data_IF_653188611393
#
_entry.id   IF_653188611393
#
_cell.length_a   1.000
_cell.length_b   1.000
_cell.length_c   1.000
_cell.angle_alpha   90.00
_cell.angle_beta   90.00
_cell.angle_gamma   90.00
#
_symmetry.space_group_name_H-M   'P 1'
#
loop_
_entity.id
_entity.type
_entity.pdbx_description
1 polymer ?
#
# COMPACT_ATOMS: atom_id res chain seq x y z
N UNK A 1 -11.99 32.57 25.91
CA UNK A 1 -11.32 32.22 24.63
C UNK A 1 -12.94 32.31 23.59
N UNK A 2 -12.69 32.26 22.09
CA UNK A 2 -13.71 32.20 21.74
C UNK A 2 -14.04 30.41 21.33
N UNK A 3 -14.81 29.84 21.33
CA UNK A 3 -14.91 29.10 20.45
C UNK A 3 -14.84 28.78 19.27
N UNK A 4 -14.03 27.83 18.58
CA UNK A 4 -13.68 27.69 16.90
C UNK A 4 -14.73 26.39 16.97
N UNK A 5 -15.11 26.02 15.83
CA UNK A 5 -15.50 24.67 15.20
C UNK A 5 -15.38 24.44 13.64
N UNK A 6 -15.17 23.48 13.79
CA UNK A 6 -14.42 22.85 12.54
C UNK A 6 -15.80 22.82 12.00
N UNK A 7 -15.83 23.78 10.38
CA UNK A 7 -17.14 23.03 9.55
C UNK A 7 -17.10 21.46 8.61
N UNK A 8 -18.17 20.65 9.16
CA UNK A 8 -18.02 19.11 8.07
C UNK A 8 -17.77 19.48 6.80
N UNK A 9 -18.36 20.32 6.19
CA UNK A 9 -18.70 20.08 4.80
C UNK A 9 -17.15 21.15 4.08
N UNK A 10 -16.74 21.98 4.88
CA UNK A 10 -15.08 22.59 4.21
C UNK A 10 -14.04 22.53 5.19
N UNK A 11 -14.24 21.75 5.78
CA UNK A 11 -12.78 21.54 6.99
C UNK A 11 -12.12 22.99 7.17
N UNK A 12 -12.59 24.05 7.66
CA UNK A 12 -12.25 25.16 8.21
C UNK A 12 -12.87 25.60 9.35
N UNK A 13 -12.14 26.62 9.62
CA UNK A 13 -12.69 26.36 11.38
C UNK A 13 -13.25 27.90 11.61
N UNK A 14 -14.58 27.82 12.34
CA UNK A 14 -15.35 29.19 12.52
C UNK A 14 -15.28 28.85 14.15
N UNK A 15 -15.69 30.33 14.14
CA UNK A 15 -16.34 30.99 15.78
C UNK A 15 -18.18 30.81 15.31
N UNK A 16 -18.72 30.85 14.39
CA UNK A 16 -20.08 30.73 13.90
C UNK A 16 -20.51 29.50 13.09
N UNK A 17 -20.62 28.59 13.48
CA UNK A 17 -20.28 27.58 12.21
C UNK A 17 -22.32 27.57 11.95
N UNK A 18 -23.11 27.87 12.62
CA UNK A 18 -24.54 28.00 12.49
C UNK A 18 -24.96 28.97 11.23
N UNK A 19 -23.90 30.10 11.66
CA UNK A 19 -23.86 31.15 10.44
C UNK A 19 -23.56 30.98 9.41
N UNK A 20 -21.86 30.28 8.93
CA UNK A 20 -21.34 29.56 8.18
C UNK A 20 -22.41 28.83 6.60
N UNK A 21 -23.21 28.27 7.83
CA UNK A 21 -23.35 26.39 6.80
C UNK A 21 -24.86 27.27 6.26
N UNK A 22 -25.08 28.31 6.73
CA UNK A 22 -26.34 28.66 6.22
C UNK A 22 -26.20 29.77 4.57
N UNK A 23 -25.18 30.51 5.11
CA UNK A 23 -24.41 31.81 4.13
C UNK A 23 -23.81 31.11 3.42
N UNK A 24 -22.50 30.44 3.39
CA UNK A 24 -21.83 29.85 2.51
C UNK A 24 -22.41 28.19 2.02
N UNK A 25 -22.76 27.23 2.68
CA UNK A 25 -23.33 25.99 2.46
C UNK A 25 -24.56 25.87 2.18
N UNK A 26 -25.26 27.11 1.94
CA UNK A 26 -26.67 27.43 1.82
C UNK A 26 -27.58 26.69 2.29
N UNK A 27 -27.39 26.01 3.61
CA UNK A 27 -28.20 24.80 4.71
C UNK A 27 -29.45 25.51 5.16
N UNK A 28 -30.12 25.57 4.04
CA UNK A 28 -31.82 25.91 4.60
C UNK A 28 -32.55 25.20 5.79
N UNK A 29 -32.30 23.75 5.13
CA UNK A 29 -33.29 22.56 5.78
C UNK A 29 -32.54 22.44 7.68
N UNK A 30 -33.54 22.57 8.71
CA UNK A 30 -33.22 22.86 10.10
C UNK A 30 -32.68 21.59 10.30
N UNK A 31 -33.20 20.45 10.08
CA UNK A 31 -32.64 19.17 10.79
C UNK A 31 -31.60 18.36 10.28
N UNK A 32 -30.84 19.07 9.14
CA UNK A 32 -29.75 19.11 8.45
C UNK A 32 -28.69 19.57 9.38
N UNK A 33 -29.26 20.81 9.22
CA UNK A 33 -28.13 21.42 10.09
C UNK A 33 -28.01 21.68 11.48
N UNK A 34 -28.85 20.81 11.91
CA UNK A 34 -28.89 20.54 13.40
C UNK A 34 -27.50 19.36 13.37
N UNK A 35 -27.93 18.14 12.85
CA UNK A 35 -27.30 17.28 12.71
C UNK A 35 -25.34 17.71 12.36
N UNK A 36 -25.56 18.75 11.10
CA UNK A 36 -23.72 19.24 10.73
C UNK A 36 -23.47 20.29 12.02
N UNK A 37 -24.14 20.47 12.77
CA UNK A 37 -23.76 21.38 14.34
C UNK A 37 -23.85 20.65 14.91
N UNK A 38 -24.57 19.06 15.67
CA UNK A 38 -24.05 17.97 16.59
C UNK A 38 -22.19 17.63 16.23
N UNK A 39 -22.07 17.53 14.57
CA UNK A 39 -20.97 16.76 14.09
C UNK A 39 -19.85 18.03 14.50
N UNK A 40 -19.82 18.90 13.95
CA UNK A 40 -19.16 20.41 14.20
C UNK A 40 -18.30 20.74 15.21
N UNK A 41 -19.20 20.02 16.60
CA UNK A 41 -19.03 20.42 17.59
C UNK A 41 -18.52 18.87 19.08
N UNK A 42 -18.77 17.41 17.59
CA UNK A 42 -18.34 16.51 18.62
C UNK A 42 -19.09 16.03 19.62
N UNK A 43 -20.39 16.33 19.29
CA UNK A 43 -21.43 16.24 20.62
C UNK A 43 -22.87 15.25 19.56
N UNK A 44 -22.53 14.34 18.68
CA UNK A 44 -23.02 13.21 17.95
C UNK A 44 -22.74 12.40 18.91
N UNK A 45 -24.22 11.63 19.75
CA UNK A 45 -25.20 10.59 20.11
C UNK A 45 -24.30 9.60 19.85
N UNK A 46 -23.81 8.85 20.18
CA UNK A 46 -23.09 7.28 19.69
C UNK A 46 -23.79 6.29 20.49
N UNK A 47 -24.79 6.23 21.37
CA UNK A 47 -24.54 5.18 22.58
C UNK A 47 -25.44 4.08 21.93
N UNK A 48 -26.04 4.26 20.19
CA UNK A 48 -26.62 3.33 19.75
C UNK A 48 -25.96 2.34 18.56
N UNK A 49 -24.42 3.00 18.34
CA UNK A 49 -23.36 2.40 17.23
C UNK A 49 -23.03 1.25 17.70
N UNK A 50 -22.29 0.37 16.81
CA UNK A 50 -21.00 -0.50 17.31
C UNK A 50 -20.11 -0.13 17.49
N UNK A 51 -19.68 -0.77 17.72
CA UNK A 51 -17.32 -0.13 17.78
C UNK A 51 -16.94 -0.43 16.12
N UNK A 52 -16.26 0.52 16.19
CA UNK A 52 -16.06 0.34 15.02
C UNK A 52 -14.24 -0.06 14.91
N UNK A 53 -13.74 -1.15 15.97
CA UNK A 53 -12.74 -2.00 15.70
C UNK A 53 -13.24 -2.80 15.21
N UNK A 54 -12.54 -3.57 14.02
CA UNK A 54 -12.97 -4.70 13.50
C UNK A 54 -12.27 -6.25 14.19
N UNK A 55 -13.58 -7.01 14.24
CA UNK A 55 -13.72 -7.90 15.32
C UNK A 55 -13.75 -7.44 16.75
N UNK A 56 -14.86 -6.61 17.09
CA UNK A 56 -15.32 -6.24 18.19
C UNK A 56 -17.14 -5.87 17.77
N UNK A 57 -17.75 -6.91 18.34
CA UNK A 57 -19.12 -6.56 18.09
C UNK A 57 -19.74 -5.51 19.16
N UNK A 58 -18.92 -5.13 20.17
CA UNK A 58 -19.69 -4.51 21.48
C UNK A 58 -20.85 -3.55 21.02
N UNK A 59 -21.96 -3.44 21.44
CA UNK A 59 -22.85 -2.07 20.79
C UNK A 59 -23.85 -1.84 22.62
N UNK A 60 -23.39 -0.41 22.40
CA UNK A 60 -24.20 -0.23 24.02
C UNK A 60 -23.32 1.17 24.31
N UNK A 61 -24.45 1.79 24.97
CA UNK A 61 -24.24 3.46 25.51
C UNK A 61 -23.29 3.68 26.22
N UNK A 62 -22.18 3.32 26.45
CA UNK A 62 -20.75 3.70 27.23
C UNK A 62 -19.63 3.23 26.16
N UNK A 63 -19.60 3.17 24.93
CA UNK A 63 -18.52 2.52 23.91
C UNK A 63 -17.35 3.62 24.20
N UNK A 64 -17.66 5.18 25.15
CA UNK A 64 -16.40 6.04 25.43
C UNK A 64 -15.61 5.04 26.44
N UNK A 65 -15.99 4.26 27.13
CA UNK A 65 -15.71 3.73 28.16
C UNK A 65 -15.32 1.98 27.80
N UNK A 66 -15.99 1.50 27.00
CA UNK A 66 -15.52 -0.09 26.15
C UNK A 66 -14.08 0.43 25.43
N UNK A 67 -14.53 1.38 24.54
CA UNK A 67 -13.22 1.73 23.95
C UNK A 67 -11.65 2.08 25.00
N UNK A 68 -12.25 1.94 26.08
CA UNK A 68 -11.01 2.35 27.13
C UNK A 68 -10.16 1.24 27.51
N UNK A 69 -11.72 0.51 28.18
CA UNK A 69 -11.47 -0.68 28.76
C UNK A 69 -10.85 -1.76 27.95
N UNK A 70 -11.57 -2.52 27.06
CA UNK A 70 -11.71 -3.24 25.89
C UNK A 70 -10.17 -3.00 24.93
N UNK A 71 -9.85 -2.08 24.61
CA UNK A 71 -8.81 -1.63 23.57
C UNK A 71 -7.36 -0.88 24.17
N UNK A 72 -7.12 -1.39 25.24
CA UNK A 72 -5.74 -0.98 26.16
C UNK A 72 -4.83 -0.94 24.85
N UNK A 73 -4.49 -1.74 23.97
CA UNK A 73 -3.41 -1.60 23.05
C UNK A 73 -3.71 -0.94 21.42
N UNK A 74 -4.84 -0.20 21.78
CA UNK A 74 -4.59 1.47 20.90
C UNK A 74 -4.27 2.31 21.97
N UNK A 75 -3.54 3.53 21.01
CA UNK A 75 -2.97 4.45 21.59
C UNK A 75 -4.06 5.62 21.98
N UNK A 76 -3.92 6.33 23.38
CA UNK A 76 -5.12 7.73 23.26
C UNK A 76 -4.96 8.36 21.99
N UNK A 77 -4.33 9.39 21.16
CA UNK A 77 -4.74 9.31 19.94
C UNK A 77 -5.36 8.47 18.95
N UNK A 78 -5.07 6.98 18.93
CA UNK A 78 -6.27 6.37 18.20
C UNK A 78 -7.28 5.94 18.51
N UNK A 79 -7.88 5.74 19.91
CA UNK A 79 -9.30 5.78 20.43
C UNK A 79 -9.79 6.87 20.07
N UNK A 80 -9.21 8.11 20.59
CA UNK A 80 -10.08 9.55 19.81
C UNK A 80 -10.21 9.82 18.21
N UNK A 81 -8.97 8.62 17.82
CA UNK A 81 -9.95 9.18 16.37
C UNK A 81 -11.29 8.20 15.81
N UNK A 82 -10.98 6.79 16.91
CA UNK A 82 -12.03 5.92 16.15
C UNK A 82 -13.33 6.51 17.22
N UNK A 83 -13.40 7.20 18.54
CA UNK A 83 -14.57 7.67 18.58
C UNK A 83 -15.13 8.88 17.55
N UNK A 84 -14.36 9.36 16.94
CA UNK A 84 -14.61 10.91 15.82
C UNK A 84 -15.09 9.90 14.64
N UNK A 85 -14.62 8.82 14.33
CA UNK A 85 -14.93 8.17 12.86
C UNK A 85 -16.34 7.96 13.69
N UNK A 86 -16.82 6.96 14.59
CA UNK A 86 -18.02 6.66 14.78
C UNK A 86 -18.82 7.41 15.18
N UNK A 87 -18.82 8.59 15.51
CA UNK A 87 -19.35 10.01 15.00
C UNK A 87 -19.95 10.50 14.08
N UNK A 88 -18.18 10.67 12.93
CA UNK A 88 -19.02 10.69 11.73
C UNK A 88 -19.66 10.12 10.73
N UNK A 89 -19.84 8.59 11.10
CA UNK A 89 -20.59 7.33 10.38
C UNK A 89 -21.82 7.84 10.82
N UNK A 90 -22.30 7.93 12.06
CA UNK A 90 -23.55 7.79 12.45
C UNK A 90 -24.13 9.67 11.71
N UNK A 91 -23.41 10.72 11.95
CA UNK A 91 -24.07 11.66 11.42
C UNK A 91 -24.29 11.66 9.61
N UNK A 92 -23.07 10.81 9.73
CA UNK A 92 -23.63 10.22 7.69
C UNK A 92 -25.18 9.87 7.68
N UNK A 93 -25.07 8.72 8.54
CA UNK A 93 -26.31 7.78 8.39
C UNK A 93 -27.49 8.35 8.88
N UNK A 94 -27.63 9.50 9.32
CA UNK A 94 -28.60 10.16 10.54
C UNK A 94 -28.96 11.10 9.12
N UNK A 95 -28.33 12.38 8.47
CA UNK A 95 -27.82 13.16 6.92
C UNK A 95 -28.58 12.09 5.92
N UNK A 96 -28.29 10.35 6.00
CA UNK A 96 -29.08 9.77 4.52
C UNK A 96 -30.20 9.26 5.10
N UNK A 97 -30.38 9.20 6.36
CA UNK A 97 -32.01 8.82 6.73
C UNK A 97 -32.96 9.91 6.56
N UNK A 98 -31.82 10.99 6.45
CA UNK A 98 -32.98 12.14 6.13
C UNK A 98 -32.78 12.80 4.84
N UNK A 99 -32.26 12.25 3.82
CA UNK A 99 -32.41 12.72 2.64
C UNK A 99 -33.46 11.30 2.34
N UNK A 100 -33.73 10.34 2.77
CA UNK A 100 -34.73 9.16 2.50
C UNK A 100 -36.19 9.47 2.49
N UNK A 101 -36.37 10.69 3.53
CA UNK A 101 -37.87 11.14 4.25
C UNK A 101 -38.21 12.19 3.11
N UNK A 102 -37.42 12.78 1.74
CA UNK A 102 -37.83 13.71 0.91
C UNK A 102 -37.58 15.08 1.17
N UNK A 103 -37.00 15.73 2.18
CA UNK A 103 -36.93 16.95 3.02
C UNK A 103 -37.45 18.24 2.44
N UNK A 104 -38.65 18.60 2.94
CA UNK A 104 -38.66 20.09 2.38
C UNK A 104 -38.61 20.84 3.63
N UNK A 105 -37.68 22.02 3.52
CA UNK A 105 -36.62 22.31 1.95
C UNK A 105 -35.80 21.62 2.07
N UNK A 106 -35.76 21.20 0.44
CA UNK A 106 -34.22 20.45 0.29
C UNK A 106 -32.85 20.48 1.04
N UNK A 107 -32.09 19.69 0.93
CA UNK A 107 -30.78 19.54 1.66
C UNK A 107 -29.83 19.89 0.78
N UNK A 108 -28.66 20.49 1.27
CA UNK A 108 -27.53 21.40 0.87
C UNK A 108 -26.26 20.47 0.82
N UNK A 109 -26.56 19.80 1.48
CA UNK A 109 -25.17 18.74 1.43
C UNK A 109 -25.14 17.24 1.27
N UNK A 110 -24.12 16.86 0.37
CA UNK A 110 -24.17 15.55 -0.22
C UNK A 110 -22.84 14.82 0.64
N UNK A 111 -23.30 14.33 2.12
CA UNK A 111 -22.43 13.44 2.63
C UNK A 111 -22.98 12.63 3.02
N UNK A 112 -23.13 11.55 2.34
CA UNK A 112 -23.78 9.92 1.72
C UNK A 112 -22.53 9.14 2.50
N UNK A 113 -22.68 7.83 2.86
CA UNK A 113 -22.06 6.99 3.19
C UNK A 113 -22.10 6.43 1.99
N UNK A 114 -20.69 5.84 1.51
CA UNK A 114 -20.36 5.00 0.37
C UNK A 114 -20.28 3.66 0.82
N UNK A 115 -21.16 2.95 1.10
CA UNK A 115 -21.46 1.51 0.62
C UNK A 115 -20.32 0.69 -0.04
N UNK A 116 -19.58 0.25 0.30
CA UNK A 116 -18.69 -0.06 -0.55
C UNK A 116 -18.69 -1.11 -1.99
N UNK A 117 -20.04 -2.00 -1.53
CA UNK A 117 -20.71 -2.86 -2.32
C UNK A 117 -21.57 -2.20 -3.39
N UNK A 118 -22.04 -0.74 -3.48
CA UNK A 118 -22.66 -0.37 -4.55
C UNK A 118 -22.76 0.28 -5.76
N UNK A 119 -21.62 0.37 -5.99
CA UNK A 119 -20.69 0.28 -7.14
C UNK A 119 -20.60 -0.84 -8.15
N UNK A 120 -22.18 -1.50 -8.07
CA UNK A 120 -22.50 -2.50 -8.95
C UNK A 120 -22.74 -1.59 -10.04
N UNK A 121 -21.82 -1.87 -11.44
CA UNK A 121 -22.93 -0.56 -12.35
C UNK A 121 -24.25 -0.95 -12.96
N UNK A 122 -25.10 0.35 -12.34
CA UNK A 122 -25.43 0.93 -13.34
C UNK A 122 -24.86 1.64 -14.38
N UNK A 123 -24.73 0.39 -15.44
CA UNK A 123 -24.49 0.88 -16.88
C UNK A 123 -25.88 0.93 -17.48
N UNK A 124 -26.67 1.71 -17.82
CA UNK A 124 -27.62 1.43 -18.66
C UNK A 124 -27.77 0.80 -19.61
N UNK A 125 -28.92 -0.04 -19.92
CA UNK A 125 -28.84 -1.43 -20.76
C UNK A 125 -28.47 -1.26 -22.12
N UNK A 126 -27.20 -1.33 -22.60
CA UNK A 126 -26.53 -1.84 -23.63
C UNK A 126 -27.42 -1.96 -24.92
N UNK A 127 -27.92 -0.46 -25.00
CA UNK A 127 -29.37 -0.61 -26.41
C UNK A 127 -27.99 -0.79 -27.44
N UNK A 128 -28.20 -1.92 -28.04
CA UNK A 128 -27.25 -2.48 -29.18
C UNK A 128 -26.90 -1.57 -29.92
N UNK A 129 -25.40 -1.45 -30.57
CA UNK A 129 -24.96 -0.63 -31.15
C UNK A 129 -25.48 0.11 -32.41
N UNK A 130 -26.20 1.19 -32.60
CA UNK A 130 -27.44 1.20 -33.55
C UNK A 130 -26.43 0.93 -34.97
N UNK A 131 -26.64 0.01 -35.72
CA UNK A 131 -26.25 0.22 -37.38
C UNK A 131 -26.10 1.54 -38.13
N UNK A 132 -25.25 2.07 -38.49
CA UNK A 132 -24.81 3.60 -38.83
C UNK A 132 -25.03 3.33 -40.83
N UNK A 133 -25.63 2.34 -41.38
CA UNK A 133 -25.82 2.36 -42.33
C UNK A 133 -24.28 2.20 -43.71
N UNK A 134 -23.32 2.24 -42.78
CA UNK A 134 -21.81 2.50 -43.50
C UNK A 134 -21.61 0.86 -43.73
N UNK A 135 -21.31 0.78 -44.90
CA UNK A 135 -20.86 -1.31 -44.50
C UNK A 135 -19.43 -1.15 -44.08
N UNK A 136 -18.45 -0.31 -44.85
CA UNK A 136 -17.31 0.00 -44.27
C UNK A 136 -16.99 -0.10 -42.75
N UNK A 137 -17.67 0.96 -42.35
CA UNK A 137 -17.75 0.93 -40.75
C UNK A 137 -18.36 -0.34 -40.22
N UNK A 138 -19.36 -1.02 -40.86
CA UNK A 138 -19.81 -2.11 -40.25
C UNK A 138 -18.36 -3.74 -40.39
N UNK A 139 -17.39 -3.72 -41.65
CA UNK A 139 -16.39 -4.50 -41.57
C UNK A 139 -15.62 -3.67 -40.25
N UNK A 140 -14.85 -2.93 -40.09
CA UNK A 140 -14.35 -2.73 -38.94
C UNK A 140 -15.42 -2.66 -37.79
N UNK A 141 -16.35 -3.05 -37.44
CA UNK A 141 -16.82 -3.23 -36.10
C UNK A 141 -16.87 -4.73 -36.48
N UNK A 142 -16.93 -5.63 -37.30
CA UNK A 142 -16.75 -7.17 -37.49
C UNK A 142 -15.29 -7.43 -37.21
N UNK A 143 -14.53 -6.62 -37.67
CA UNK A 143 -12.92 -6.78 -37.16
C UNK A 143 -12.76 -6.57 -35.82
N UNK A 144 -12.95 -5.13 -35.11
CA UNK A 144 -13.15 -5.47 -33.38
C UNK A 144 -13.47 -6.52 -32.83
N UNK A 145 -14.77 -7.07 -32.84
CA UNK A 145 -15.09 -8.00 -32.57
C UNK A 145 -14.37 -9.15 -32.28
N UNK A 146 -14.03 -9.28 -34.28
CA UNK A 146 -13.15 -10.69 -34.14
C UNK A 146 -12.07 -10.41 -33.15
N UNK A 147 -11.24 -9.34 -33.04
CA UNK A 147 -10.02 -9.19 -32.39
C UNK A 147 -10.34 -9.31 -30.72
N UNK A 148 -11.11 -8.78 -30.19
CA UNK A 148 -11.75 -8.38 -28.99
C UNK A 148 -12.13 -10.35 -28.62
N UNK A 149 -12.66 -10.70 -29.57
CA UNK A 149 -13.06 -12.32 -29.07
C UNK A 149 -11.42 -13.29 -28.74
N UNK A 150 -10.84 -13.12 -29.68
CA UNK A 150 -9.49 -13.38 -29.95
C UNK A 150 -8.38 -13.28 -29.06
N UNK A 151 -8.44 -12.19 -28.57
CA UNK A 151 -7.62 -11.24 -26.92
C UNK A 151 -8.56 -12.06 -26.07
N UNK A 152 -10.11 -12.17 -25.91
CA UNK A 152 -10.01 -12.86 -24.55
C UNK A 152 -10.07 -14.69 -24.47
N UNK A 153 -10.00 -15.34 -25.51
CA UNK A 153 -9.66 -16.56 -26.16
C UNK A 153 -8.05 -16.89 -25.38
N UNK A 154 -7.27 -16.15 -25.75
CA UNK A 154 -5.97 -15.41 -25.29
C UNK A 154 -5.76 -15.13 -23.90
N UNK A 155 -6.65 -14.20 -23.47
CA UNK A 155 -6.36 -13.74 -21.91
C UNK A 155 -6.52 -15.62 -21.00
N UNK A 156 -7.66 -15.95 -21.63
CA UNK A 156 -8.07 -17.23 -20.69
C UNK A 156 -7.43 -17.80 -20.39
N UNK A 157 -6.39 -18.69 -21.81
CA UNK A 157 -5.82 -19.19 -22.09
C UNK A 157 -4.41 -19.41 -21.21
N UNK A 158 -3.78 -17.88 -21.16
CA UNK A 158 -3.27 -17.19 -20.44
C UNK A 158 -3.14 -17.37 -18.44
N UNK A 159 -4.70 -17.21 -18.17
CA UNK A 159 -4.95 -17.46 -16.71
C UNK A 159 -4.74 -19.28 -16.61
N UNK A 160 -5.33 -20.12 -17.59
CA UNK A 160 -5.28 -21.41 -17.09
C UNK A 160 -3.31 -21.96 -17.48
N UNK A 161 -3.04 -21.58 -17.99
CA UNK A 161 -1.13 -21.57 -18.55
C UNK A 161 -0.83 -21.20 -16.89
N UNK A 162 -0.34 -19.79 -16.51
CA UNK A 162 -0.42 -19.65 -15.39
C UNK A 162 -0.86 -20.49 -14.11
N UNK A 163 -2.13 -21.06 -14.12
CA UNK A 163 -2.78 -22.38 -13.39
C UNK A 163 -1.84 -23.39 -13.52
N UNK A 164 -1.70 -23.89 -14.54
CA UNK A 164 -0.39 -24.99 -14.42
C UNK A 164 0.61 -25.06 -13.50
N UNK A 165 1.55 -23.93 -14.08
CA UNK A 165 2.80 -23.40 -13.90
C UNK A 165 2.50 -23.52 -12.35
N UNK A 166 1.67 -22.49 -11.73
CA UNK A 166 1.44 -22.58 -10.24
C UNK A 166 1.55 -24.41 -9.54
N UNK A 167 0.75 -25.01 -10.10
CA UNK A 167 0.50 -26.29 -9.40
C UNK A 167 1.93 -27.28 -9.80
N UNK A 168 2.83 -26.88 -10.71
CA UNK A 168 3.79 -27.68 -11.07
C UNK A 168 5.21 -26.74 -9.84
N UNK A 169 4.88 -25.80 -9.74
CA UNK A 169 5.99 -24.83 -8.44
C UNK A 169 5.31 -25.38 -7.43
N UNK A 170 4.17 -25.92 -7.18
CA UNK A 170 3.80 -26.38 -5.84
C UNK A 170 4.32 -28.15 -5.61
N UNK A 171 4.20 -28.80 -6.76
CA UNK A 171 4.68 -30.22 -7.02
C UNK A 171 6.12 -30.09 -7.12
N UNK A 172 7.01 -29.24 -7.59
CA UNK A 172 8.40 -29.26 -7.21
C UNK A 172 8.93 -28.49 -6.00
N UNK A 173 8.12 -28.17 -5.46
CA UNK A 173 8.41 -27.70 -3.97
C UNK A 173 8.13 -29.03 -2.77
N UNK A 174 7.00 -29.37 -3.22
CA UNK A 174 6.62 -30.49 -2.34
C UNK A 174 7.74 -31.86 -2.24
N UNK A 175 8.02 -32.27 -3.71
CA UNK A 175 9.86 -32.72 -3.67
C UNK A 175 10.97 -32.50 -3.18
N UNK A 176 11.26 -30.77 -3.63
CA UNK A 176 12.23 -30.80 -2.66
C UNK A 176 12.06 -30.73 -1.36
N UNK A 177 11.02 -31.04 -0.45
CA UNK A 177 10.65 -30.91 0.85
C UNK A 177 10.81 -31.90 1.44
N UNK A 178 10.78 -33.24 -0.08
CA UNK A 178 10.71 -34.59 0.24
C UNK A 178 12.03 -35.05 0.57
N UNK A 179 12.41 -34.10 -0.47
CA UNK A 179 14.07 -34.55 -0.89
C UNK A 179 15.04 -34.39 0.35
N UNK A 180 14.67 -33.03 0.78
CA UNK A 180 15.16 -32.19 2.01
C UNK A 180 14.99 -33.42 3.44
N UNK A 181 13.67 -33.85 3.57
CA UNK A 181 13.32 -34.77 4.53
C UNK A 181 14.40 -36.49 4.50
N UNK A 182 14.11 -36.20 3.12
CA UNK A 182 15.31 -37.78 2.76
C UNK A 182 16.93 -37.59 3.27
N UNK A 183 17.40 -36.43 3.30
CA UNK A 183 18.50 -36.08 4.04
C UNK A 183 18.77 -35.80 4.97
N UNK A 184 17.85 -35.60 5.47
CA UNK A 184 17.76 -34.79 7.28
C UNK A 184 17.56 -36.49 7.59
N UNK A 185 17.73 -37.78 7.42
CA UNK A 185 17.70 -38.90 8.31
C UNK A 185 18.65 -39.73 8.33
N UNK A 186 20.07 -39.06 8.59
CA UNK A 186 21.68 -40.16 8.41
C UNK A 186 21.89 -40.10 9.78
N UNK A 187 21.18 -41.44 10.80
CA UNK A 187 21.65 -41.72 11.40
C UNK A 187 20.79 -42.71 12.39
N UNK A 188 19.84 -42.18 12.63
CA UNK A 188 18.79 -43.17 13.36
C UNK A 188 18.35 -44.46 12.83
N UNK A 189 18.30 -44.98 11.49
CA UNK A 189 17.94 -46.13 11.04
C UNK A 189 19.08 -47.18 10.84
N UNK A 190 19.77 -46.47 11.19
CA UNK A 190 21.54 -47.16 11.37
C UNK A 190 21.36 -48.09 12.88
N UNK A 191 21.35 -46.64 13.68
CA UNK A 191 21.21 -47.05 14.97
C UNK A 191 19.94 -47.76 15.80
N UNK A 192 18.83 -47.49 15.03
CA UNK A 192 17.93 -48.43 14.97
C UNK A 192 17.72 -50.04 15.22
N UNK A 193 18.07 -49.92 13.65
CA UNK A 193 18.54 -51.71 13.09
C UNK A 193 19.77 -51.96 14.02
N UNK A 194 20.68 -51.38 14.72
CA UNK A 194 22.13 -52.15 15.66
C UNK A 194 21.25 -52.07 16.81
N UNK A 195 19.89 -51.79 17.46
CA UNK A 195 19.49 -51.48 18.71
C UNK A 195 18.61 -53.03 18.50
N UNK A 196 17.93 -53.13 17.59
CA UNK A 196 17.06 -54.45 17.55
C UNK A 196 17.32 -55.29 16.98
N UNK A 197 18.50 -55.42 16.14
CA UNK A 197 19.38 -56.36 16.07
C UNK A 197 20.47 -57.01 17.52
N UNK A 198 20.72 -56.23 17.70
CA UNK A 198 21.45 -56.15 19.91
C UNK A 198 20.03 -56.61 20.04
N UNK A 199 18.71 -56.83 20.31
CA UNK A 199 17.66 -56.88 21.33
C UNK A 199 17.63 -58.30 20.79
N UNK A 200 17.37 -58.50 19.64
CA UNK A 200 17.56 -59.67 18.80
C UNK A 200 18.47 -60.95 19.42
N UNK A 201 19.70 -60.54 19.01
CA UNK A 201 20.95 -61.41 19.41
C UNK A 201 20.79 -61.49 21.51
N UNK A 202 20.48 -60.72 21.40
CA UNK A 202 20.29 -60.65 23.24
C UNK A 202 19.54 -61.37 23.84
N UNK A 203 18.25 -61.58 22.91
CA UNK A 203 17.15 -62.86 23.10
C UNK A 203 17.30 -63.94 22.92
N UNK A 204 18.64 -64.33 21.66
CA UNK A 204 18.73 -65.48 21.09
C UNK A 204 19.91 -66.04 22.09
N UNK A 205 21.06 -64.91 22.80
CA UNK A 205 21.86 -65.13 23.67
C UNK A 205 21.22 -65.76 25.03
N UNK A 206 19.62 -65.60 25.29
CA UNK A 206 19.13 -65.96 26.63
C UNK A 206 18.47 -67.35 26.51
N UNK A 207 18.40 -67.68 25.12
CA UNK A 207 17.87 -69.01 24.96
C UNK A 207 18.72 -69.94 24.82
N UNK A 208 19.99 -69.56 24.55
CA UNK A 208 20.78 -70.89 24.60
C UNK A 208 22.22 -70.52 25.47
N UNK A 209 22.12 -69.83 26.76
CA UNK A 209 22.53 -69.60 28.35
C UNK A 209 21.90 -71.03 29.31
N UNK A 210 22.11 -72.05 29.00
CA UNK A 210 21.71 -73.24 29.81
C UNK A 210 22.56 -74.66 29.60
N UNK A 211 23.71 -74.34 29.57
CA UNK A 211 25.29 -75.34 29.62
C UNK A 211 26.06 -74.65 29.52
N UNK A 212 27.14 -74.96 30.78
CA UNK A 212 28.52 -75.20 30.39
C UNK A 212 29.27 -73.75 30.54
N UNK A 213 29.86 -73.17 31.95
CA UNK A 213 31.17 -73.43 32.97
C UNK A 213 32.48 -72.64 32.35
N UNK A 214 32.96 -71.75 32.93
CA UNK A 214 34.24 -71.70 33.60
C UNK A 214 35.50 -71.40 32.83
N UNK A 215 36.29 -70.06 33.49
CA UNK A 215 37.61 -69.42 33.19
C UNK A 215 37.96 -69.22 31.95
N UNK A 216 39.06 -67.82 31.82
CA UNK A 216 39.36 -66.56 32.35
C UNK A 216 39.83 -65.59 31.50
N UNK A 217 40.67 -65.13 31.59
CA UNK A 217 42.01 -64.58 32.05
C UNK A 217 42.26 -62.88 32.04
N UNK A 218 42.39 -62.34 33.04
CA UNK A 218 43.38 -61.01 33.68
C UNK A 218 43.88 -60.16 32.81
N UNK A 219 43.41 -58.72 32.62
CA UNK A 219 43.98 -57.49 32.78
C UNK A 219 44.77 -56.97 31.41
N UNK A 220 45.27 -55.68 30.73
CA UNK A 220 46.34 -54.71 31.77
C UNK A 220 45.67 -53.49 31.62
N UNK A 221 46.49 -52.14 31.64
CA UNK A 221 45.94 -50.66 31.38
C UNK A 221 46.59 -49.83 30.15
N UNK A 222 47.02 -48.79 30.03
CA UNK A 222 46.87 -47.65 30.60
C UNK A 222 47.15 -46.43 30.08
N UNK A 223 47.26 -44.97 30.86
CA UNK A 223 47.16 -43.62 30.33
C UNK A 223 48.00 -42.94 29.12
N UNK A 224 47.84 -41.67 28.98
CA UNK A 224 48.44 -40.71 28.73
C UNK A 224 48.53 -39.32 29.18
N UNK A 225 48.83 -38.30 29.87
CA UNK A 225 48.74 -37.26 30.44
C UNK A 225 50.02 -35.98 29.66
N UNK A 226 49.85 -34.88 29.42
CA UNK A 226 50.77 -33.80 29.81
C UNK A 226 50.24 -32.48 28.45
N UNK A 227 50.33 -30.98 28.54
CA UNK A 227 50.68 -30.14 30.08
C UNK A 227 51.07 -29.09 29.66
N UNK A 228 50.87 -27.73 31.01
CA UNK A 228 50.47 -26.26 30.79
C UNK A 228 51.84 -25.59 30.32
N UNK A 229 51.77 -24.62 29.59
CA UNK A 229 53.00 -23.43 29.61
C UNK A 229 51.56 -22.06 29.70
N UNK A 230 51.46 -21.02 30.22
CA UNK A 230 50.94 -19.37 29.78
C UNK A 230 52.03 -18.56 30.25
N UNK A 231 52.21 -17.62 28.91
CA UNK A 231 52.63 -16.54 29.02
C UNK A 231 51.75 -15.58 28.87
N UNK A 232 51.94 -14.16 29.77
CA UNK A 232 51.42 -13.07 29.60
C UNK A 232 52.08 -11.69 28.05
N UNK A 233 51.52 -10.94 27.64
CA UNK A 233 51.84 -10.20 26.78
C UNK A 233 50.45 -9.16 25.51
N UNK A 234 50.49 -8.14 26.49
CA UNK A 234 50.22 -6.50 26.08
C UNK A 234 48.76 -6.72 24.77
N UNK A 235 47.52 -6.30 25.24
CA UNK A 235 46.54 -6.00 24.32
C UNK A 235 47.39 -4.54 22.79
N UNK A 236 47.31 -4.90 22.05
CA UNK A 236 47.08 -3.75 20.43
C UNK A 236 45.51 -3.66 20.53
N UNK A 237 45.13 -2.19 20.10
CA UNK A 237 43.73 -2.18 19.72
C UNK A 237 43.21 -2.44 18.47
N UNK A 238 42.17 -3.01 18.74
CA UNK A 238 41.71 -3.42 17.25
C UNK A 238 41.45 -2.81 16.16
N UNK A 239 42.44 -3.00 14.96
CA UNK A 239 42.05 -2.00 13.54
C UNK A 239 40.84 -2.52 12.78
N UNK A 240 40.87 -1.49 11.62
CA UNK A 240 39.01 -1.34 11.16
C UNK A 240 39.29 -2.58 10.53
N UNK A 241 38.14 -3.70 10.67
CA UNK A 241 37.65 -4.56 9.93
C UNK A 241 36.58 -3.93 8.62
N UNK A 242 37.27 -4.56 7.90
CA UNK A 242 36.20 -4.29 6.31
C UNK A 242 34.47 -4.64 6.71
N UNK A 243 33.79 -4.06 6.88
CA UNK A 243 31.89 -4.48 6.64
C UNK A 243 32.07 -4.69 4.75
N UNK A 244 32.02 -6.02 4.87
CA UNK A 244 31.71 -6.30 3.48
C UNK A 244 30.51 -5.99 2.88
N UNK A 245 30.75 -5.17 2.43
CA UNK A 245 29.33 -4.49 2.04
C UNK A 245 28.37 -5.53 0.78
N UNK A 246 27.65 -6.30 1.43
CA UNK A 246 26.66 -6.99 1.13
C UNK A 246 25.33 -6.54 0.15
N UNK A 247 25.57 -6.37 -1.07
CA UNK A 247 24.64 -5.36 -2.12
C UNK A 247 23.63 -5.67 -1.94
N UNK A 248 22.69 -4.86 -1.48
CA UNK A 248 21.07 -4.96 -1.67
C UNK A 248 20.20 -5.63 -3.24
N UNK A 249 20.52 -6.70 -3.01
CA UNK A 249 19.55 -6.96 -4.47
C UNK A 249 18.92 -6.25 -4.80
N UNK A 250 18.59 -5.65 -5.76
CA UNK A 250 17.26 -4.60 -6.75
C UNK A 250 16.91 -5.59 -7.15
N UNK A 251 15.67 -6.53 -7.20
CA UNK A 251 14.62 -7.10 -7.43
C UNK A 251 13.82 -6.76 -8.66
N UNK A 252 13.88 -6.63 -9.88
CA UNK A 252 13.73 -5.88 -10.74
C UNK A 252 12.39 -6.64 -11.25
N UNK A 253 11.37 -5.83 -10.58
CA UNK A 253 9.84 -6.04 -11.18
C UNK A 253 9.56 -5.85 -12.57
N UNK A 254 9.57 -7.32 -13.38
CA UNK A 254 9.45 -7.21 -14.61
C UNK A 254 8.22 -6.85 -14.58
N UNK A 255 7.39 -5.86 -14.95
CA UNK A 255 5.78 -5.51 -15.48
C UNK A 255 6.41 -4.63 -16.79
N UNK A 256 5.71 -5.23 -18.19
CA UNK A 256 6.13 -4.80 -19.11
C UNK A 256 6.18 -2.95 -19.02
N UNK A 257 7.30 -1.92 -19.07
CA UNK A 257 7.14 -0.97 -19.33
C UNK A 257 6.67 0.02 -20.78
N UNK A 258 5.77 -0.13 -21.41
CA UNK A 258 4.87 0.82 -22.41
C UNK A 258 5.68 2.26 -22.34
N UNK A 259 6.33 2.40 -22.23
CA UNK A 259 6.81 4.29 -22.02
C UNK A 259 8.01 4.52 -21.32
N UNK A 260 9.30 5.25 -22.17
CA UNK A 260 10.70 5.38 -21.97
C UNK A 260 10.92 6.44 -20.97
N UNK A 261 9.69 7.26 -20.14
CA UNK A 261 9.74 7.83 -19.41
C UNK A 261 9.77 7.15 -17.76
N UNK A 262 9.07 6.06 -18.01
CA UNK A 262 8.76 5.34 -16.40
C UNK A 262 9.80 4.60 -16.04
N UNK A 263 10.70 4.25 -16.88
CA UNK A 263 12.19 3.17 -16.60
C UNK A 263 13.07 3.65 -15.24
N UNK A 264 13.68 3.31 -14.39
CA UNK A 264 14.49 3.15 -13.60
C UNK A 264 14.48 4.13 -12.18
N UNK A 265 14.97 3.57 -11.86
CA UNK A 265 15.56 4.29 -9.99
C UNK A 265 16.54 4.72 -10.00
N UNK A 266 17.05 5.65 -9.39
CA UNK A 266 18.14 6.34 -9.32
C UNK A 266 18.87 7.62 -9.94
N UNK A 267 19.65 8.35 -10.55
CA UNK A 267 20.15 9.38 -10.47
C UNK A 267 20.36 9.46 -11.42
N UNK A 268 20.52 8.29 -12.57
CA UNK A 268 20.56 8.57 -14.08
C UNK A 268 18.88 8.13 -14.48
N UNK A 269 17.64 8.67 -13.85
CA UNK A 269 16.25 8.31 -14.76
C UNK A 269 16.07 9.69 -15.82
N UNK A 270 15.71 8.91 -16.39
CA UNK A 270 14.94 9.64 -17.66
C UNK A 270 14.66 10.73 -17.69
N UNK A 271 13.90 10.93 -17.24
CA UNK A 271 12.65 12.38 -16.40
C UNK A 271 13.91 13.07 -15.90
N UNK A 272 14.89 13.17 -15.10
CA UNK A 272 16.10 14.19 -14.74
C UNK A 272 16.52 15.01 -16.05
N UNK A 273 16.63 14.46 -17.38
CA UNK A 273 16.99 14.89 -18.56
C UNK A 273 15.78 16.01 -19.58
N UNK A 274 14.66 15.98 -18.62
CA UNK A 274 13.79 16.42 -19.74
C UNK A 274 13.83 18.15 -19.23
N UNK A 275 14.22 19.06 -20.49
CA UNK A 275 14.26 20.48 -20.72
C UNK A 275 13.10 20.92 -20.66
N UNK A 276 12.62 21.85 -20.03
CA UNK A 276 11.56 22.49 -20.55
C UNK A 276 11.19 24.15 -21.11
N UNK A 277 10.67 24.83 -21.83
CA UNK A 277 11.22 26.24 -21.94
C UNK A 277 11.54 26.78 -20.82
N UNK A 278 12.62 28.16 -21.37
CA UNK A 278 12.67 28.38 -20.37
C UNK A 278 12.17 29.18 -19.28
N UNK A 279 11.27 29.54 -19.41
CA UNK A 279 9.99 30.55 -18.30
C UNK A 279 9.50 29.66 -17.28
N UNK A 280 9.09 28.42 -18.07
CA UNK A 280 8.64 27.13 -17.27
C UNK A 280 9.85 26.68 -16.79
N UNK A 281 10.72 26.22 -17.26
CA UNK A 281 12.22 25.80 -16.37
C UNK A 281 12.62 26.51 -15.13
N UNK A 282 13.06 27.83 -15.72
CA UNK A 282 12.92 28.88 -14.00
C UNK A 282 11.65 28.63 -13.16
N UNK A 283 10.08 28.67 -13.69
CA UNK A 283 9.15 28.46 -13.10
C UNK A 283 9.48 27.39 -11.79
N UNK A 284 9.50 26.17 -12.35
CA UNK A 284 9.49 25.06 -11.84
C UNK A 284 11.20 24.45 -10.96
N UNK A 285 12.06 25.69 -11.01
CA UNK A 285 12.86 25.69 -10.43
C UNK A 285 12.98 26.37 -9.07
N UNK A 286 11.81 27.62 -8.75
CA UNK A 286 11.40 27.89 -8.00
C UNK A 286 10.19 27.09 -6.70
N UNK A 287 9.23 26.17 -7.80
CA UNK A 287 9.11 25.51 -7.59
C UNK A 287 9.83 24.56 -6.61
N UNK A 288 10.95 24.48 -6.77
CA UNK A 288 11.98 23.19 -6.04
C UNK A 288 12.56 23.62 -5.05
N UNK A 289 13.34 24.82 -5.47
CA UNK A 289 13.54 25.53 -4.20
C UNK A 289 12.65 25.68 -2.77
N UNK A 290 11.07 26.28 -2.76
CA UNK A 290 10.60 26.10 -1.91
C UNK A 290 10.61 24.56 -1.14
N UNK A 291 10.49 23.74 -1.41
CA UNK A 291 10.69 22.54 -1.66
C UNK A 291 12.46 21.89 -1.03
N UNK A 292 13.12 22.63 -1.46
CA UNK A 292 14.77 22.54 -0.51
C UNK A 292 13.90 23.14 1.04
N UNK A 293 13.88 24.34 1.14
CA UNK A 293 13.59 24.92 2.28
C UNK A 293 14.61 25.96 2.27
N UNK A 294 14.70 26.54 3.38
CA UNK A 294 15.80 27.40 3.52
C UNK A 294 17.15 26.89 3.91
N UNK A 295 17.67 25.76 4.78
CA UNK A 295 18.70 24.92 5.34
C UNK A 295 18.80 23.57 4.79
N UNK A 296 18.63 22.94 3.13
CA UNK A 296 18.44 21.58 2.80
C UNK A 296 19.61 21.07 3.22
N UNK A 297 19.58 19.88 3.33
CA UNK A 297 20.48 18.50 3.37
C UNK A 297 20.74 18.38 1.42
N UNK A 298 21.50 17.13 1.34
CA UNK A 298 22.08 16.74 -0.06
C UNK A 298 20.69 16.31 -0.12
N UNK A 299 20.36 15.15 1.05
CA UNK A 299 19.12 14.48 0.43
C UNK A 299 17.89 15.28 0.15
N UNK A 300 17.64 16.09 1.02
CA UNK A 300 16.93 17.10 0.29
C UNK A 300 16.47 17.85 -0.71
N UNK A 301 17.92 18.52 -1.41
CA UNK A 301 18.08 18.59 -2.56
C UNK A 301 17.94 17.68 -3.64
N UNK A 302 18.18 16.36 -3.70
CA UNK A 302 17.98 15.06 -4.41
C UNK A 302 16.59 14.85 -4.25
N UNK A 303 15.58 15.00 -3.20
CA UNK A 303 14.65 14.66 -3.10
C UNK A 303 13.72 15.83 -3.80
N UNK A 304 13.80 17.23 -3.84
CA UNK A 304 13.03 18.32 -4.59
C UNK A 304 13.25 18.13 -5.86
N UNK A 305 14.67 17.69 -6.69
CA UNK A 305 14.96 17.44 -8.25
C UNK A 305 14.35 16.25 -8.25
N UNK A 306 13.88 15.36 -7.62
CA UNK A 306 13.05 14.04 -8.19
C UNK A 306 11.85 14.32 -7.87
N UNK A 307 11.16 15.57 -7.07
CA UNK A 307 9.66 15.86 -7.27
C UNK A 307 9.61 16.88 -8.54
N UNK A 308 10.58 17.79 -9.03
CA UNK A 308 10.66 18.58 -10.33
C UNK A 308 10.75 17.45 -11.09
N UNK A 309 11.12 16.66 -11.73
CA UNK A 309 11.16 15.62 -12.72
C UNK A 309 9.87 15.00 -12.99
N UNK A 310 9.18 14.94 -12.02
CA UNK A 310 7.80 14.13 -11.54
C UNK A 310 6.99 14.64 -12.48
N UNK A 311 6.87 15.99 -11.61
CA UNK A 311 6.30 17.51 -12.13
C UNK A 311 6.09 17.93 -13.96
N UNK A 312 7.57 17.84 -14.12
CA UNK A 312 8.25 17.97 -15.78
C UNK A 312 7.55 16.69 -16.63
N UNK A 313 7.22 15.35 -15.88
CA UNK A 313 6.70 14.59 -16.71
C UNK A 313 5.61 14.75 -17.02
N UNK A 314 4.79 15.04 -15.78
CA UNK A 314 3.05 15.85 -15.86
C UNK A 314 2.84 16.65 -17.11
N UNK A 315 3.61 17.70 -16.67
CA UNK A 315 3.53 18.73 -17.63
C UNK A 315 3.75 18.43 -19.27
N UNK A 316 5.07 17.36 -19.55
CA UNK A 316 4.82 16.84 -20.81
C UNK A 316 4.04 16.21 -21.14
N UNK A 317 3.34 15.10 -20.15
CA UNK A 317 2.11 14.43 -20.78
C UNK A 317 0.85 15.75 -21.12
N UNK A 318 0.70 16.48 -20.43
CA UNK A 318 -0.59 17.38 -20.05
C UNK A 318 -0.34 18.26 -21.43
N UNK A 319 0.80 18.68 -21.30
CA UNK A 319 1.25 19.66 -22.88
C UNK A 319 1.48 19.11 -24.30
N UNK A 320 1.48 17.58 -24.53
CA UNK A 320 1.59 17.55 -25.67
C UNK A 320 0.68 17.25 -26.73
N UNK A 321 0.67 17.71 -27.84
CA UNK A 321 -0.17 17.88 -29.07
C UNK A 321 -0.60 19.21 -28.79
N UNK A 322 -0.85 20.33 -27.37
CA UNK A 322 -1.04 21.36 -27.06
C UNK A 322 -0.31 22.47 -28.11
N UNK A 323 -0.97 23.32 -28.90
CA UNK A 323 -0.55 24.71 -29.71
C UNK A 323 0.14 25.66 -29.26
N UNK A 324 -0.18 25.89 -27.92
CA UNK A 324 0.73 26.82 -26.94
C UNK A 324 0.79 26.28 -25.41
N UNK A 325 2.00 26.29 -24.78
CA UNK A 325 2.44 25.90 -23.90
C UNK A 325 2.69 27.24 -22.91
N UNK A 326 2.93 28.03 -23.38
CA UNK A 326 2.86 29.63 -22.76
C UNK A 326 1.85 29.85 -21.61
N UNK A 327 0.61 29.76 -22.46
CA UNK A 327 -0.63 30.45 -21.32
C UNK A 327 -1.00 29.46 -20.29
N UNK A 328 -0.06 28.21 -20.31
CA UNK A 328 -0.62 27.14 -19.75
C UNK A 328 -2.26 26.79 -19.51
N UNK A 329 -3.26 26.99 -20.51
CA UNK A 329 -4.57 26.40 -20.57
C UNK A 329 -4.40 24.58 -21.10
N UNK A 330 -3.92 24.28 -21.48
CA UNK A 330 -3.65 22.85 -21.49
C UNK A 330 -3.33 22.10 -20.31
N UNK A 331 -3.32 22.68 -18.77
CA UNK A 331 -3.75 22.05 -17.84
C UNK A 331 -5.69 21.95 -17.50
N UNK A 332 -6.10 22.47 -17.90
CA UNK A 332 -7.55 22.13 -17.67
C UNK A 332 -8.22 21.23 -18.98
N UNK A 333 -7.70 19.92 -18.95
CA UNK A 333 -8.04 19.23 -19.20
C UNK A 333 -8.62 17.66 -18.84
N UNK A 334 -10.20 17.69 -18.02
CA UNK A 334 -10.60 16.84 -17.42
C UNK A 334 -9.80 14.94 -17.87
N UNK A 335 -10.26 15.19 -19.15
CA UNK A 335 -10.20 14.05 -20.47
C UNK A 335 -8.33 13.89 -20.37
N UNK A 336 -7.70 14.33 -20.49
CA UNK A 336 -6.63 14.09 -20.45
C UNK A 336 -5.57 13.45 -19.45
N UNK A 337 -6.07 14.31 -18.22
CA UNK A 337 -5.92 13.80 -16.57
C UNK A 337 -6.31 12.47 -16.34
N UNK A 338 -7.57 12.21 -16.85
CA UNK A 338 -8.02 10.76 -16.52
C UNK A 338 -7.13 9.99 -17.26
N UNK A 339 -7.05 10.33 -18.56
CA UNK A 339 -5.87 9.79 -19.48
C UNK A 339 -4.32 9.36 -19.04
N UNK A 340 -3.59 10.34 -17.73
CA UNK A 340 -2.66 10.46 -17.11
C UNK A 340 -2.95 9.62 -16.42
N UNK A 341 -3.71 9.71 -15.23
CA UNK A 341 -3.90 8.57 -14.16
C UNK A 341 -4.03 7.27 -14.44
N UNK A 342 -4.60 6.96 -15.55
CA UNK A 342 -4.94 5.48 -16.21
C UNK A 342 -3.32 5.05 -16.88
N UNK A 343 -2.69 6.14 -17.17
CA UNK A 343 -1.17 5.42 -18.10
C UNK A 343 -0.31 5.23 -16.57
N UNK A 344 -0.31 5.96 -15.82
CA UNK A 344 0.47 5.76 -14.64
C UNK A 344 0.18 4.35 -13.67
N UNK A 345 -1.28 4.29 -13.22
CA UNK A 345 -1.93 2.92 -13.24
C UNK A 345 -1.38 1.66 -13.73
N UNK A 346 -1.36 1.51 -14.89
CA UNK A 346 -1.08 0.46 -15.73
C UNK A 346 0.62 0.28 -16.20
N UNK A 347 1.57 1.65 -15.38
CA UNK A 347 2.88 1.43 -15.69
C UNK A 347 3.64 1.34 -14.67
N UNK A 348 2.85 1.01 -13.85
CA UNK A 348 3.68 1.67 -11.99
C UNK A 348 3.21 0.77 -11.41
N UNK A 349 3.42 0.64 -9.73
CA UNK A 349 3.38 0.11 -8.26
C UNK A 349 2.23 0.89 -8.27
N UNK A 350 1.55 1.05 -7.65
CA UNK A 350 0.13 1.81 -6.56
C UNK A 350 0.81 2.78 -5.99
N UNK A 351 1.52 2.24 -4.82
CA UNK A 351 2.17 3.17 -3.95
C UNK A 351 3.21 4.02 -5.15
N UNK A 352 3.81 3.95 -5.99
CA UNK A 352 4.20 5.07 -7.22
C UNK A 352 3.61 5.71 -7.67
N UNK A 353 2.28 5.42 -8.25
CA UNK A 353 1.36 6.27 -9.19
C UNK A 353 0.54 7.29 -7.40
N UNK A 354 0.64 6.82 -6.81
CA UNK A 354 0.05 7.60 -5.46
C UNK A 354 1.10 8.91 -5.28
N UNK A 355 2.46 8.65 -5.07
CA UNK A 355 3.77 9.33 -5.17
C UNK A 355 3.72 10.28 -6.43
N UNK A 356 3.21 9.95 -7.77
CA UNK A 356 3.75 11.16 -8.57
C UNK A 356 1.97 11.68 -8.83
N UNK A 357 0.89 11.13 -8.29
CA UNK A 357 -0.04 12.08 -7.94
C UNK A 357 -0.02 13.27 -6.89
N UNK A 358 0.31 12.96 -5.65
CA UNK A 358 0.84 13.59 -4.01
C UNK A 358 1.80 15.03 -5.04
N UNK A 359 2.91 14.63 -5.52
CA UNK A 359 3.51 15.57 -6.34
C UNK A 359 2.69 16.68 -7.11
N UNK A 360 2.11 15.94 -8.50
CA UNK A 360 1.60 17.07 -9.00
C UNK A 360 0.18 17.85 -8.22
N UNK A 361 -0.33 17.23 -7.49
CA UNK A 361 -1.17 17.84 -5.89
C UNK A 361 -0.49 19.36 -5.98
N UNK A 362 0.39 19.32 -5.18
CA UNK A 362 1.67 20.46 -4.91
C UNK A 362 1.85 20.88 -5.79
N UNK A 363 2.19 21.11 -7.23
CA UNK A 363 2.41 21.73 -7.94
C UNK A 363 1.34 22.42 -8.68
N UNK A 364 0.31 22.09 -8.44
CA UNK A 364 -1.29 22.23 -8.48
C UNK A 364 -1.21 24.08 -7.49
N UNK A 365 -0.96 23.27 -6.71
CA UNK A 365 -1.47 24.02 -5.34
C UNK A 365 -0.87 25.10 -5.06
N UNK A 366 0.66 25.22 -5.58
CA UNK A 366 2.08 26.17 -6.25
C UNK A 366 1.19 26.89 -6.84
N UNK A 367 0.71 26.73 -8.16
CA UNK A 367 0.39 27.31 -9.18
C UNK A 367 -1.08 28.06 -9.22
N UNK A 368 -1.80 27.94 -8.15
CA UNK A 368 -3.06 28.18 -7.69
C UNK A 368 -2.81 30.00 -6.87
N UNK A 369 -1.81 29.53 -5.81
CA UNK A 369 -0.90 30.61 -5.23
C UNK A 369 -0.35 31.75 -5.59
N UNK A 370 0.81 30.93 -6.61
CA UNK A 370 1.84 31.92 -7.48
C UNK A 370 1.56 31.78 -8.94
N UNK A 371 0.82 31.85 -9.38
CA UNK A 371 0.22 31.13 -10.99
C UNK A 371 1.63 32.37 -11.87
N UNK A 372 1.71 31.14 -12.55
CA UNK A 372 3.13 31.61 -13.73
C UNK A 372 2.45 33.29 -14.13
N UNK A 373 3.57 34.27 -14.36
CA UNK A 373 2.83 35.32 -15.49
C UNK A 373 2.33 35.50 -16.59
N UNK A 374 2.34 34.46 -17.41
CA UNK A 374 1.86 34.31 -18.70
C UNK A 374 0.64 33.10 -18.65
N UNK A 375 0.35 32.99 -17.91
CA UNK A 375 -1.25 31.75 -17.25
C UNK A 375 -2.11 32.55 -17.31
N UNK A 376 -3.21 31.72 -18.27
CA UNK A 376 -4.26 32.39 -19.02
C UNK A 376 -5.57 31.21 -18.10
N UNK A 377 -5.01 30.65 -16.94
CA UNK A 377 -6.02 29.31 -16.44
C UNK A 377 -6.60 30.65 -14.78
N UNK A 378 -7.88 30.41 -14.52
CA UNK A 378 -8.36 30.78 -14.32
C UNK A 378 -8.32 30.14 -12.71
N UNK A 379 -8.62 30.75 -11.42
CA UNK A 379 -9.24 30.17 -9.92
C UNK A 379 -9.82 29.43 -9.99
N UNK A 380 -11.02 29.25 -10.70
CA UNK A 380 -12.26 28.22 -10.89
C UNK A 380 -11.09 27.07 -11.72
N UNK A 381 -10.78 27.34 -12.81
CA UNK A 381 -10.38 25.62 -13.78
C UNK A 381 -9.07 25.49 -12.50
N UNK A 382 -8.11 25.94 -11.89
CA UNK A 382 -7.61 25.56 -11.06
C UNK A 382 -8.29 25.17 -10.28
N UNK A 383 -9.05 25.06 -9.66
CA UNK A 383 -9.86 24.29 -8.71
C UNK A 383 -10.54 23.06 -9.03
N UNK A 384 -10.68 23.00 -10.32
CA UNK A 384 -11.37 21.81 -10.98
C UNK A 384 -10.49 21.00 -11.28
N UNK A 385 -9.22 21.15 -11.78
CA UNK A 385 -7.83 20.34 -11.54
C UNK A 385 -7.60 19.62 -10.96
N UNK A 386 -7.39 20.37 -9.59
CA UNK A 386 -7.00 19.97 -8.10
C UNK A 386 -8.28 19.45 -7.72
N UNK A 387 -9.00 19.56 -7.98
CA UNK A 387 -10.34 18.25 -7.18
C UNK A 387 -10.50 17.11 -8.15
N UNK A 388 -10.33 16.88 -9.44
CA UNK A 388 -9.98 15.78 -10.28
C UNK A 388 -8.71 15.17 -9.65
N UNK A 389 -7.53 15.71 -9.79
CA UNK A 389 -6.33 15.09 -8.89
C UNK A 389 -6.67 14.44 -7.29
N UNK A 390 -7.55 15.19 -6.72
CA UNK A 390 -8.10 14.44 -5.35
C UNK A 390 -8.86 13.40 -5.57
N UNK A 391 -9.88 13.43 -6.72
CA UNK A 391 -10.42 12.16 -6.86
C UNK A 391 -10.15 11.08 -7.19
N UNK A 392 -9.04 10.87 -8.08
CA UNK A 392 -8.07 10.58 -8.92
C UNK A 392 -7.08 9.20 -7.65
N UNK A 393 -6.85 10.61 -6.57
CA UNK A 393 -5.94 9.93 -5.25
C UNK A 393 -7.11 9.03 -3.89
N UNK A 394 -8.46 9.61 -3.97
CA UNK A 394 -9.02 9.11 -3.78
C UNK A 394 -9.45 7.54 -3.98
N UNK A 395 -9.84 7.44 -5.19
CA UNK A 395 -10.43 6.23 -6.18
C UNK A 395 -8.55 5.09 -5.59
N UNK A 396 -7.77 5.72 -6.01
CA UNK A 396 -6.53 4.70 -5.53
C UNK A 396 -6.32 3.98 -4.39
N UNK A 397 -7.02 4.75 -3.06
CA UNK A 397 -6.66 4.26 -1.81
C UNK A 397 -7.07 2.91 -1.63
N UNK A 398 -8.05 2.34 -2.38
CA UNK A 398 -8.40 1.08 -2.20
C UNK A 398 -7.48 -0.11 -2.41
N UNK A 399 -6.85 0.32 -3.86
CA UNK A 399 -6.08 -0.40 -4.40
C UNK A 399 -4.41 -0.12 -3.44
N UNK A 400 -4.08 0.85 -3.08
CA UNK A 400 -3.03 1.00 -1.66
C UNK A 400 -2.84 0.04 -0.73
N UNK A 401 -4.63 0.06 -0.02
CA UNK A 401 -4.68 -0.67 1.23
C UNK A 401 -3.88 -2.32 0.60
N UNK A 402 -5.07 -2.51 -0.38
CA UNK A 402 -4.72 -3.99 -0.87
C UNK A 402 -2.78 -4.29 -1.42
N UNK A 403 -2.27 -3.94 -1.85
CA UNK A 403 -1.10 -3.41 -2.17
C UNK A 403 -0.02 -3.78 -0.75
N UNK A 404 -0.49 -2.98 0.14
CA UNK A 404 0.39 -2.32 1.11
C UNK A 404 0.05 -3.97 1.86
N UNK A 405 -0.99 -4.37 2.26
CA UNK A 405 -1.41 -5.80 2.99
C UNK A 405 -0.87 -6.81 2.55
N UNK A 406 -0.69 -6.81 0.86
CA UNK A 406 -0.19 -8.22 0.13
C UNK A 406 1.70 -7.50 0.81
N UNK A 407 2.15 -6.78 0.54
CA UNK A 407 3.51 -6.57 0.60
C UNK A 407 3.67 -6.57 2.09
N UNK A 408 2.68 -6.23 3.14
CA UNK A 408 3.29 -6.92 4.44
C UNK A 408 3.16 -8.26 4.24
N UNK A 409 2.06 -8.63 4.10
CA UNK A 409 2.23 -10.36 4.16
C UNK A 409 3.71 -11.08 3.37
N UNK A 410 3.76 -10.32 2.40
CA UNK A 410 5.09 -11.10 1.66
C UNK A 410 6.17 -10.55 2.82
N UNK A 411 6.59 -9.89 3.53
CA UNK A 411 7.71 -9.44 4.91
C UNK A 411 7.76 -10.15 5.77
N UNK A 412 6.54 -10.85 6.11
CA UNK A 412 5.88 -11.38 7.54
C UNK A 412 6.68 -12.74 6.89
N UNK A 413 6.00 -13.16 5.84
CA UNK A 413 6.41 -14.78 5.09
C UNK A 413 8.16 -14.57 4.79
N UNK A 414 8.43 -13.87 4.95
CA UNK A 414 10.38 -14.15 4.95
C UNK A 414 10.91 -13.35 6.37
N UNK A 415 10.04 -13.73 7.22
CA UNK A 415 10.65 -13.51 8.53
C UNK A 415 11.58 -14.79 9.44
N UNK A 416 12.47 -14.56 9.90
CA UNK A 416 12.34 -16.34 10.42
C UNK A 416 10.91 -16.64 11.32
N UNK A 417 11.01 -17.89 11.46
CA UNK A 417 9.96 -18.75 13.11
C UNK A 417 9.98 -18.09 14.15
N UNK A 418 9.64 -18.48 15.21
CA UNK A 418 10.29 -18.25 16.50
C UNK A 418 11.11 -19.09 16.86
N UNK A 419 10.94 -20.34 16.23
CA UNK A 419 11.91 -21.44 16.32
C UNK A 419 13.51 -20.97 16.39
N UNK A 420 14.01 -20.26 14.46
CA UNK A 420 14.90 -20.10 14.26
C UNK A 420 15.29 -18.90 14.91
N UNK A 421 14.33 -18.29 16.25
CA UNK A 421 15.00 -17.10 17.48
C UNK A 421 15.96 -17.73 18.43
N UNK A 422 14.74 -18.92 18.99
CA UNK A 422 14.98 -19.92 20.17
C UNK A 422 16.52 -20.53 19.83
N UNK A 423 16.95 -21.49 18.78
CA UNK A 423 17.94 -21.52 18.08
C UNK A 423 19.15 -21.28 18.66
N UNK A 424 18.95 -19.67 18.86
CA UNK A 424 20.06 -18.63 18.48
C UNK A 424 20.20 -18.47 20.40
N UNK A 425 19.39 -19.07 21.22
CA UNK A 425 19.36 -18.39 22.49
C UNK A 425 20.05 -19.72 23.46
N UNK A 426 19.63 -21.16 23.11
CA UNK A 426 20.02 -22.01 23.45
C UNK A 426 21.50 -22.96 22.92
N UNK A 427 21.87 -21.78 22.36
CA UNK A 427 23.62 -21.85 21.74
C UNK A 427 24.44 -21.23 22.45
N UNK A 428 23.87 -20.37 23.61
CA UNK A 428 24.95 -19.15 24.59
C UNK A 428 24.86 -19.71 25.82
N UNK A 429 25.37 -20.57 26.33
CA UNK A 429 25.35 -21.18 27.99
C UNK A 429 26.58 -22.58 27.75
#
# INVERSE_FOLDING_TARGET
MKFVRECPVCLNEYSQLGKHLRQTHRVKNETERKILLKLGSGRTDVRTERCSVGGCDYQGSRLDRHIREIHSEMTVEERAKMMEITKQMKAIKELAALRMTDPVPAMATYLDPVDEETEVLCLGDDEAPRDCGNEECGEVRRGYVRELARLTTLHDQTLQDMGALRLQIQLLKRKLADSRYQVMIPHSRRARARREAAVEQLFRNSEEVAEEDVEDVVAVAEDVVAEDVAEEATLPAPNKEEQVYIPKQRKATSRNVNSPWMAGSGRGNVMRRIKMPPSMEEYLQNFGKLHEGTNPTRKMRENAKSKVSRVKTFILFMGNKHKRLSDWLFMDNPVKLKKWCNKLARGMQETTVEFYLKNNLQFLNYMQQTPPRSSRLTKVNMTAVIRDIKVALKSLKRLLVVHQTSVKQEKYSKLPGCEAITEKEEGIV
#
